data_IF_720318503336
#
_entry.id   IF_720318503336
#
_cell.length_a   1.000
_cell.length_b   1.000
_cell.length_c   1.000
_cell.angle_alpha   90.00
_cell.angle_beta   90.00
_cell.angle_gamma   90.00
#
_symmetry.space_group_name_H-M   'P 1'
#
loop_
_entity.id
_entity.type
_entity.pdbx_description
1 polymer ?
#
# COMPACT_ATOMS: atom_id res chain seq x y z
N UNK A 1 13.52 10.54 -23.24
CA UNK A 1 14.13 10.59 -21.56
C UNK A 1 13.22 10.16 -20.82
N UNK A 2 13.24 9.23 -19.62
CA UNK A 2 12.26 8.85 -18.82
C UNK A 2 11.54 9.77 -18.10
N UNK A 3 10.28 10.03 -18.44
CA UNK A 3 9.69 11.40 -17.43
C UNK A 3 9.58 11.29 -16.06
N UNK A 4 10.57 11.34 -15.09
CA UNK A 4 10.69 11.41 -13.94
C UNK A 4 9.80 13.18 -13.19
N UNK A 5 8.59 13.06 -12.89
CA UNK A 5 8.03 13.59 -12.25
C UNK A 5 8.62 14.54 -11.78
N UNK A 6 9.32 15.22 -11.68
CA UNK A 6 9.65 16.95 -11.61
C UNK A 6 8.91 17.47 -10.19
N UNK A 7 8.30 16.52 -9.66
CA UNK A 7 7.22 17.45 -8.96
C UNK A 7 7.38 16.77 -7.24
N UNK A 8 8.60 15.89 -7.26
CA UNK A 8 8.54 15.68 -5.62
C UNK A 8 9.68 16.15 -5.05
N UNK A 9 10.01 17.28 -5.22
CA UNK A 9 11.41 18.36 -4.48
C UNK A 9 11.18 19.77 -3.60
N UNK A 10 9.88 19.71 -3.04
CA UNK A 10 8.99 20.90 -2.94
C UNK A 10 9.29 21.05 -1.36
N UNK A 11 9.94 19.92 -0.90
CA UNK A 11 10.11 19.70 1.00
C UNK A 11 9.00 19.09 1.45
N UNK A 12 8.44 17.74 0.22
CA UNK A 12 7.52 16.89 0.47
C UNK A 12 7.47 15.87 1.17
N UNK A 13 7.38 15.72 2.67
CA UNK A 13 7.88 14.82 3.57
C UNK A 13 7.08 13.28 3.10
N UNK A 14 7.33 12.37 2.28
CA UNK A 14 6.88 10.83 2.06
C UNK A 14 6.22 9.85 3.22
N UNK A 15 4.98 9.50 3.25
CA UNK A 15 5.04 8.79 4.11
C UNK A 15 5.48 7.64 4.54
N UNK A 16 5.71 7.11 5.64
CA UNK A 16 6.36 5.58 6.17
C UNK A 16 5.84 4.82 5.75
N UNK A 17 6.54 3.58 5.09
CA UNK A 17 6.44 2.37 4.50
C UNK A 17 5.61 1.60 5.56
N UNK A 18 4.45 0.86 5.21
CA UNK A 18 3.47 -0.21 5.87
C UNK A 18 3.89 -1.29 5.28
N UNK A 19 3.69 -2.30 5.88
CA UNK A 19 3.80 -3.90 6.18
C UNK A 19 3.97 -4.22 4.67
N UNK A 20 3.48 -4.11 4.16
CA UNK A 20 2.63 -4.79 2.99
C UNK A 20 3.89 -3.85 1.87
N UNK A 21 4.36 -2.74 1.96
CA UNK A 21 5.02 -2.20 0.86
C UNK A 21 6.60 -2.80 1.00
N UNK A 22 6.85 -2.51 2.65
CA UNK A 22 8.20 -3.73 2.92
C UNK A 22 8.10 -4.28 2.33
N UNK A 23 7.50 -5.69 2.70
CA UNK A 23 7.17 -7.17 1.95
C UNK A 23 7.40 -6.63 0.40
N UNK A 24 6.62 -6.18 -0.07
CA UNK A 24 6.45 -5.79 -2.02
C UNK A 24 7.84 -5.02 -2.23
N UNK A 25 8.52 -4.60 -1.99
CA UNK A 25 9.85 -4.07 -2.35
C UNK A 25 10.50 -5.19 -2.67
N UNK A 26 11.06 -6.17 -2.19
CA UNK A 26 11.25 -7.10 -2.15
C UNK A 26 11.16 -8.51 -3.40
N UNK A 27 9.88 -8.48 -3.25
CA UNK A 27 9.14 -9.61 -3.59
C UNK A 27 8.78 -9.12 -5.41
N UNK A 28 8.81 -7.79 -5.39
CA UNK A 28 8.43 -7.05 -6.45
C UNK A 28 9.57 -7.27 -7.90
N UNK A 29 10.87 -7.37 -7.26
CA UNK A 29 11.85 -7.18 -8.10
C UNK A 29 11.91 -8.50 -8.19
N UNK A 30 11.72 -9.94 -8.05
CA UNK A 30 11.67 -10.63 -8.10
C UNK A 30 10.59 -11.38 -9.23
N UNK A 31 9.29 -10.71 -9.08
CA UNK A 31 8.67 -11.34 -10.15
C UNK A 31 9.15 -10.56 -11.24
N UNK A 32 9.01 -9.15 -11.45
CA UNK A 32 9.39 -8.55 -12.53
C UNK A 32 10.76 -9.30 -13.10
N UNK A 33 12.04 -9.32 -12.43
CA UNK A 33 12.75 -10.27 -12.58
C UNK A 33 12.06 -11.70 -13.58
N UNK A 34 11.54 -12.46 -13.31
CA UNK A 34 11.12 -13.80 -13.76
C UNK A 34 9.43 -13.34 -14.73
N UNK A 35 9.32 -11.90 -14.69
CA UNK A 35 8.17 -12.00 -15.73
C UNK A 35 8.70 -10.53 -16.36
N UNK A 36 9.54 -10.45 -17.10
CA UNK A 36 9.98 -8.82 -17.87
C UNK A 36 9.12 -8.38 -18.65
N UNK A 37 8.24 -9.34 -19.15
CA UNK A 37 6.80 -9.03 -20.02
C UNK A 37 5.84 -8.56 -19.00
N UNK A 38 5.47 -8.87 -18.04
CA UNK A 38 4.46 -8.41 -17.03
C UNK A 38 4.37 -7.48 -16.73
N UNK A 39 3.47 -6.60 -16.83
CA UNK A 39 2.67 -5.07 -16.73
C UNK A 39 3.24 -4.72 -15.10
N UNK A 40 3.18 -3.60 -14.95
CA UNK A 40 3.31 -3.45 -13.15
C UNK A 40 2.26 -4.03 -12.45
N UNK A 41 1.34 -3.62 -13.22
CA UNK A 41 -0.36 -3.67 -12.75
C UNK A 41 -0.39 -5.49 -11.99
N UNK A 42 0.03 -6.40 -13.14
CA UNK A 42 0.03 -7.72 -13.33
C UNK A 42 0.75 -7.63 -12.01
N UNK A 43 1.77 -7.58 -11.85
CA UNK A 43 3.13 -7.40 -10.47
C UNK A 43 2.51 -7.01 -9.52
N UNK A 44 1.55 -6.08 -9.56
CA UNK A 44 1.00 -5.95 -8.02
C UNK A 44 -0.26 -6.68 -7.98
N UNK A 45 -0.81 -6.81 -8.20
CA UNK A 45 -2.60 -7.82 -8.56
C UNK A 45 -1.58 -9.50 -7.26
N UNK A 46 -0.58 -10.11 -8.09
CA UNK A 46 0.24 -11.34 -7.78
C UNK A 46 0.32 -10.75 -6.73
N UNK A 47 1.26 -10.12 -6.21
CA UNK A 47 1.74 -9.61 -4.91
C UNK A 47 0.33 -9.04 -3.62
N UNK A 48 -0.53 -9.03 -3.81
CA UNK A 48 -1.52 -8.50 -3.25
C UNK A 48 -2.39 -9.69 -3.15
N UNK A 49 -2.43 -11.10 -3.95
CA UNK A 49 -2.48 -12.51 -3.45
C UNK A 49 -1.29 -12.81 -2.57
N UNK A 50 -0.34 -13.04 -2.95
CA UNK A 50 0.42 -13.41 -1.96
C UNK A 50 0.18 -13.37 -0.53
N UNK A 51 0.38 -11.84 -0.64
CA UNK A 51 0.49 -11.33 0.73
C UNK A 51 -0.97 -11.68 1.70
N UNK A 52 -2.07 -12.03 1.05
CA UNK A 52 -2.89 -12.37 1.49
C UNK A 52 -2.54 -13.89 1.99
N UNK A 53 -2.10 -14.64 1.22
CA UNK A 53 -1.68 -16.40 1.88
C UNK A 53 -1.23 -16.23 2.46
N UNK A 54 0.18 -15.21 3.08
CA UNK A 54 1.27 -15.36 4.29
C UNK A 54 0.24 -15.80 5.64
N UNK A 55 0.84 -16.18 6.19
CA UNK A 55 0.72 -16.31 7.66
C UNK A 55 0.61 -14.94 8.97
N UNK A 56 0.28 -14.69 9.89
CA UNK A 56 0.17 -13.77 10.94
C UNK A 56 1.76 -14.13 10.81
N UNK A 57 2.09 -15.27 11.35
CA UNK A 57 3.72 -15.15 11.85
C UNK A 57 4.94 -14.72 10.60
N UNK A 58 4.37 -15.02 9.32
CA UNK A 58 5.25 -14.54 8.38
C UNK A 58 5.25 -13.27 7.88
N UNK A 59 3.80 -12.29 8.40
CA UNK A 59 3.79 -11.07 8.12
C UNK A 59 4.11 -10.19 9.38
N UNK A 60 3.95 -11.05 10.72
CA UNK A 60 4.77 -10.26 11.90
C UNK A 60 5.93 -9.47 11.93
N UNK A 61 7.04 -9.74 11.26
CA UNK A 61 8.41 -8.92 11.11
C UNK A 61 8.02 -7.44 9.70
N UNK A 62 6.89 -8.25 9.40
CA UNK A 62 7.19 -6.55 8.27
C UNK A 62 6.38 -5.79 9.26
N UNK A 63 5.20 -6.07 10.09
CA UNK A 63 4.59 -5.50 10.52
C UNK A 63 5.19 -4.46 12.13
N UNK A 64 5.99 -5.09 12.14
CA UNK A 64 7.39 -4.54 13.84
C UNK A 64 8.16 -3.67 12.58
N UNK A 65 8.40 -4.31 11.96
CA UNK A 65 9.13 -3.04 10.50
C UNK A 65 8.16 -1.54 10.08
N UNK A 66 7.48 -1.85 9.90
CA UNK A 66 6.03 -0.66 9.25
C UNK A 66 6.20 0.03 10.80
N UNK A 67 6.10 -0.38 11.98
CA UNK A 67 6.00 0.38 12.96
C UNK A 67 7.02 1.34 13.48
N UNK A 68 8.62 0.01 13.66
CA UNK A 68 9.43 1.14 13.72
C UNK A 68 9.66 2.30 12.65
N UNK A 69 9.35 2.27 11.07
CA UNK A 69 9.31 2.82 10.51
C UNK A 69 8.31 4.42 10.80
N UNK A 70 7.36 3.81 11.27
CA UNK A 70 6.10 4.50 11.36
C UNK A 70 6.93 5.71 12.92
N UNK A 71 7.05 5.41 13.61
CA UNK A 71 7.74 5.89 15.03
C UNK A 71 8.64 6.54 14.93
N UNK A 72 9.82 6.21 13.87
CA UNK A 72 10.98 7.32 13.42
C UNK A 72 10.82 7.72 12.42
N UNK A 73 9.79 7.97 11.46
CA UNK A 73 9.09 8.87 10.72
C UNK A 73 8.28 10.39 12.23
N UNK A 74 7.99 9.81 12.57
CA UNK A 74 6.95 11.01 13.42
C UNK A 74 8.16 11.49 14.39
N UNK A 75 9.40 10.84 15.04
CA UNK A 75 10.28 11.13 15.58
C UNK A 75 11.05 12.28 14.61
N UNK A 76 11.45 12.18 13.10
CA UNK A 76 12.15 13.23 12.70
C UNK A 76 10.83 14.17 11.99
N UNK A 77 9.69 13.81 12.12
CA UNK A 77 8.63 15.05 11.68
C UNK A 77 7.85 14.64 12.39
N UNK A 78 7.30 15.84 13.62
CA UNK A 78 6.79 15.52 15.12
C UNK A 78 5.24 16.49 14.29
N UNK A 79 5.16 17.68 13.25
CA UNK A 79 4.33 18.03 12.50
C UNK A 79 4.18 17.79 11.15
N UNK A 80 4.25 16.33 10.62
CA UNK A 80 3.44 15.75 10.09
C UNK A 80 2.28 15.43 9.81
N UNK A 81 1.67 15.81 8.76
CA UNK A 81 0.13 15.52 8.87
C UNK A 81 -0.04 14.76 7.54
N UNK A 82 -1.01 13.80 8.01
CA UNK A 82 -1.30 13.26 6.09
C UNK A 82 -2.28 13.90 5.57
N UNK A 83 -2.50 14.42 4.42
CA UNK A 83 -2.93 15.41 4.30
C UNK A 83 -4.29 14.59 2.63
N UNK A 84 -4.59 13.92 2.41
CA UNK A 84 -4.63 13.34 1.48
C UNK A 84 -5.38 14.54 0.20
N UNK A 85 -4.56 14.36 -0.72
CA UNK A 85 -4.66 15.10 -1.82
C UNK A 85 -6.15 14.92 -2.79
N UNK A 86 -7.39 15.39 -2.42
CA UNK A 86 -8.61 14.95 -3.40
C UNK A 86 -8.26 15.51 -4.20
N UNK A 87 -8.41 14.03 -5.33
CA UNK A 87 -8.00 14.77 -6.56
C UNK A 87 -9.71 14.01 -7.08
N UNK A 88 -10.01 15.03 -8.17
CA UNK A 88 -11.86 15.38 -8.38
C UNK A 88 -11.21 13.75 -9.37
N UNK A 89 -12.37 13.14 -8.68
CA UNK A 89 -12.52 12.14 -9.62
C UNK A 89 -12.97 12.05 -10.51
N UNK A 90 -12.51 12.38 -12.23
CA UNK A 90 -13.85 12.04 -12.90
C UNK A 90 -14.10 10.67 -12.99
N UNK A 91 -15.45 10.36 -12.83
CA UNK A 91 -16.12 9.26 -12.40
C UNK A 91 -15.91 8.54 -13.59
N UNK A 92 -15.06 7.08 -14.07
CA UNK A 92 -15.35 6.22 -14.85
C UNK A 92 -16.17 5.29 -14.31
N UNK A 93 -17.64 5.50 -14.52
CA UNK A 93 -18.47 4.37 -13.94
C UNK A 93 -17.75 3.05 -14.59
N UNK A 94 -17.53 2.13 -13.86
CA UNK A 94 -16.89 0.76 -14.28
C UNK A 94 -18.75 0.44 -13.84
N UNK A 95 -19.05 -0.42 -14.16
CA UNK A 95 -20.67 -1.46 -13.83
C UNK A 95 -19.78 -2.79 -13.64
N UNK A 96 -21.04 -2.81 -12.58
CA UNK A 96 -21.76 -4.22 -12.09
C UNK A 96 -20.24 -5.22 -11.70
N UNK A 97 -20.68 -5.79 -10.51
CA UNK A 97 -20.47 -7.28 -9.78
C UNK A 97 -20.91 -7.36 -8.37
N UNK A 98 -21.85 -8.10 -8.40
CA UNK A 98 -23.02 -7.71 -7.09
C UNK A 98 -22.10 -8.55 -5.82
N UNK A 99 -22.01 -8.00 -4.73
CA UNK A 99 -21.66 -8.07 -3.30
C UNK A 99 -21.47 -9.34 -2.79
N UNK A 100 -20.84 -10.22 -2.01
CA UNK A 100 -21.82 -11.83 -1.21
C UNK A 100 -21.82 -10.70 0.03
N UNK A 101 -23.00 -10.74 0.47
CA UNK A 101 -23.38 -9.84 1.93
C UNK A 101 -23.54 -11.48 2.82
N UNK A 102 -22.47 -10.69 4.03
CA UNK A 102 -22.00 -11.35 4.94
C UNK A 102 -22.22 -10.28 6.27
N UNK A 103 -22.63 -10.72 7.54
CA UNK A 103 -23.86 -9.60 8.28
C UNK A 103 -23.36 -9.09 9.77
N UNK A 104 -23.94 -7.76 9.47
CA UNK A 104 -24.09 -7.07 10.65
C UNK A 104 -24.12 -7.60 11.99
N UNK A 105 -22.96 -7.34 12.92
CA UNK A 105 -22.91 -7.67 13.95
C UNK A 105 -22.74 -6.38 15.28
N UNK A 106 -24.23 -5.92 15.17
CA UNK A 106 -23.99 -4.24 16.04
C UNK A 106 -23.74 -4.95 17.30
N UNK A 107 -22.97 -5.07 17.80
CA UNK A 107 -22.53 -5.10 19.50
C UNK A 107 -21.94 -3.58 19.72
N UNK A 108 -23.10 -2.93 20.26
CA UNK A 108 -24.29 -1.80 21.40
C UNK A 108 -23.28 -2.76 22.38
N UNK A 109 -22.57 -1.87 23.42
CA UNK A 109 -22.71 -1.72 24.59
C UNK A 109 -22.77 -0.39 24.74
N UNK A 110 -23.52 -0.61 26.31
CA UNK A 110 -24.19 0.28 26.64
C UNK A 110 -23.50 1.63 27.21
#
# INVERSE_FOLDING_TARGET
GPKRSKRRDNGYIKRPMNAYIIWARKHRSVLAEANPTASQGEISEQLGIEWRKLSEEEKMPYFAESHRLKMEHQQQFPDWEYKPRSRQRKQVSVVAAPEPTAPQNNLMFT
#
